data_IF_950603831514
#
_entry.id   IF_950603831514
#
_cell.length_a   1.000
_cell.length_b   1.000
_cell.length_c   1.000
_cell.angle_alpha   90.00
_cell.angle_beta   90.00
_cell.angle_gamma   90.00
#
_symmetry.space_group_name_H-M   'P 1'
#
loop_
_entity.id
_entity.type
_entity.pdbx_description
1 polymer ?
#
# COMPACT_ATOMS: atom_id res chain seq x y z
N UNK A 1 -36.84 16.80 28.74
CA UNK A 1 -36.98 16.17 27.92
C UNK A 1 -36.80 17.77 26.54
N UNK A 2 -35.65 16.47 25.68
CA UNK A 2 -34.89 17.23 24.91
C UNK A 2 -35.62 19.09 24.31
N UNK A 3 -34.06 19.62 24.02
CA UNK A 3 -33.98 20.84 23.57
C UNK A 3 -33.63 21.00 22.14
N UNK A 4 -34.04 22.08 21.70
CA UNK A 4 -34.04 21.78 20.46
C UNK A 4 -32.50 22.28 19.68
N UNK A 5 -32.02 21.43 18.60
CA UNK A 5 -30.97 22.13 18.16
C UNK A 5 -30.79 22.67 16.46
N UNK A 6 -30.18 23.86 16.61
CA UNK A 6 -29.97 24.75 15.13
C UNK A 6 -28.53 25.35 15.10
N UNK A 7 -27.83 25.37 14.45
CA UNK A 7 -26.43 25.43 14.35
C UNK A 7 -25.59 24.59 14.08
N UNK A 8 -24.95 24.06 13.04
CA UNK A 8 -24.29 24.35 11.71
C UNK A 8 -24.14 23.11 10.72
N UNK A 9 -24.65 23.53 9.83
CA UNK A 9 -24.67 22.44 8.83
C UNK A 9 -23.69 23.60 7.51
N UNK A 10 -22.09 23.61 7.87
CA UNK A 10 -21.39 24.69 7.27
C UNK A 10 -19.83 24.09 6.75
N UNK A 11 -19.45 23.13 7.31
CA UNK A 11 -17.98 23.06 7.74
C UNK A 11 -17.55 21.43 6.83
N UNK A 12 -18.50 20.76 6.15
CA UNK A 12 -18.41 19.39 5.26
C UNK A 12 -17.80 19.43 3.76
N UNK A 13 -18.06 20.95 3.72
CA UNK A 13 -17.86 21.26 1.96
C UNK A 13 -16.46 21.24 2.26
N UNK A 14 -15.45 21.47 2.91
CA UNK A 14 -14.05 22.16 2.67
C UNK A 14 -12.56 21.30 3.04
N UNK A 15 -13.21 19.44 3.09
CA UNK A 15 -12.12 19.14 3.32
C UNK A 15 -11.90 17.68 2.45
N UNK A 16 -11.97 18.03 1.16
CA UNK A 16 -11.80 17.46 0.00
C UNK A 16 -11.17 18.09 -1.21
N UNK A 17 -10.77 19.59 -1.09
CA UNK A 17 -10.28 20.54 -2.06
C UNK A 17 -8.48 20.50 -1.48
N UNK A 18 -7.87 19.95 -1.69
CA UNK A 18 -6.23 20.49 -2.14
C UNK A 18 -5.94 20.05 -3.42
N UNK A 19 -6.43 21.04 -4.29
CA UNK A 19 -5.93 20.65 -5.80
C UNK A 19 -6.01 19.45 -6.72
N UNK A 20 -7.30 18.88 -7.26
CA UNK A 20 -7.32 18.55 -8.32
C UNK A 20 -7.70 19.98 -9.60
N UNK A 21 -6.25 20.25 -9.70
CA UNK A 21 -6.02 20.73 -11.04
C UNK A 21 -6.11 19.57 -12.22
N UNK A 22 -6.82 19.83 -13.08
CA UNK A 22 -7.28 19.29 -14.37
C UNK A 22 -5.50 19.46 -14.86
N UNK A 23 -4.80 18.32 -14.99
CA UNK A 23 -3.50 19.30 -16.03
C UNK A 23 -3.07 18.09 -16.63
N UNK A 24 -3.57 18.70 -17.95
CA UNK A 24 -2.80 17.48 -19.20
C UNK A 24 -2.01 16.33 -18.78
N UNK A 25 -1.68 14.92 -19.45
CA UNK A 25 -0.63 14.11 -19.00
C UNK A 25 0.78 14.20 -18.96
N UNK A 26 1.36 15.48 -18.45
CA UNK A 26 2.13 16.10 -18.69
C UNK A 26 3.43 15.59 -17.32
N UNK A 27 4.95 15.68 -17.57
CA UNK A 27 5.46 14.87 -16.59
C UNK A 27 5.87 16.39 -15.74
N UNK A 28 5.24 15.72 -14.19
CA UNK A 28 5.21 16.89 -12.65
C UNK A 28 6.87 16.58 -11.85
N UNK A 29 7.84 18.05 -12.45
CA UNK A 29 8.42 18.06 -11.94
C UNK A 29 8.40 18.78 -10.16
N UNK A 30 8.28 17.64 -9.25
CA UNK A 30 7.64 18.49 -7.66
C UNK A 30 9.07 19.03 -6.76
N UNK A 31 8.85 20.22 -6.38
CA UNK A 31 10.04 20.19 -5.17
C UNK A 31 9.92 20.15 -3.90
N UNK A 32 10.77 19.67 -3.17
CA UNK A 32 10.55 18.84 -1.66
C UNK A 32 11.36 19.70 -0.87
N UNK A 33 10.80 20.87 0.02
CA UNK A 33 11.92 20.85 1.30
C UNK A 33 12.48 20.01 2.11
N UNK A 34 13.25 20.04 2.48
CA UNK A 34 14.32 19.00 3.41
C UNK A 34 15.05 20.16 4.52
N UNK A 35 14.50 19.74 5.59
CA UNK A 35 14.53 21.33 6.31
C UNK A 35 16.23 21.26 7.09
N UNK A 36 16.31 19.98 7.60
CA UNK A 36 17.26 19.92 8.21
C UNK A 36 18.62 20.35 7.58
N UNK A 37 18.49 19.83 6.41
CA UNK A 37 19.39 20.44 5.21
C UNK A 37 19.64 21.62 4.76
N UNK A 38 18.69 22.54 4.86
CA UNK A 38 18.17 23.88 3.66
C UNK A 38 18.41 23.95 2.54
N UNK A 39 17.96 22.22 1.88
CA UNK A 39 17.79 21.78 0.49
C UNK A 39 16.32 21.39 0.12
N UNK A 40 16.67 21.45 -1.56
CA UNK A 40 15.62 21.51 -2.08
C UNK A 40 15.35 20.17 -3.16
N UNK A 41 15.00 18.97 -2.76
CA UNK A 41 14.89 17.74 -3.50
C UNK A 41 14.16 17.83 -4.53
N UNK A 42 14.40 17.93 -6.00
CA UNK A 42 13.58 17.42 -7.35
C UNK A 42 13.04 16.05 -7.25
N UNK A 43 11.88 16.07 -7.43
CA UNK A 43 11.53 14.88 -8.25
C UNK A 43 10.31 14.88 -9.30
N UNK A 44 10.74 14.19 -10.27
CA UNK A 44 9.84 13.99 -11.35
C UNK A 44 8.75 12.96 -10.64
N UNK A 45 7.50 13.32 -11.22
CA UNK A 45 6.41 11.58 -10.99
C UNK A 45 5.89 12.27 -12.99
N UNK A 46 4.95 10.52 -13.16
CA UNK A 46 4.99 10.37 -14.03
C UNK A 46 3.41 9.66 -14.12
N UNK A 47 2.56 10.73 -13.38
CA UNK A 47 1.66 9.77 -12.84
C UNK A 47 0.87 9.18 -14.49
N UNK A 48 0.60 9.31 -15.45
CA UNK A 48 0.46 8.45 -16.51
C UNK A 48 0.58 7.06 -16.98
N UNK A 49 2.20 7.15 -16.57
CA UNK A 49 2.90 5.68 -16.74
C UNK A 49 2.65 4.57 -15.44
N UNK A 50 2.05 4.99 -14.56
CA UNK A 50 1.49 4.26 -13.52
C UNK A 50 1.92 4.27 -11.92
N UNK A 51 1.66 3.41 -11.31
CA UNK A 51 1.69 3.46 -9.33
C UNK A 51 2.79 3.86 -9.16
N UNK A 52 3.90 3.49 -9.58
CA UNK A 52 5.59 3.87 -9.71
C UNK A 52 5.96 4.98 -9.57
N UNK A 53 5.13 5.60 -10.53
CA UNK A 53 5.92 7.00 -10.99
C UNK A 53 4.75 7.80 -10.27
N UNK A 54 4.23 7.72 -9.14
CA UNK A 54 3.37 8.74 -8.08
C UNK A 54 4.31 8.75 -6.95
N UNK A 55 3.86 10.13 -5.92
CA UNK A 55 4.06 9.68 -4.58
C UNK A 55 3.19 9.48 -3.85
N UNK A 56 3.42 8.76 -2.41
CA UNK A 56 2.54 8.08 -1.94
C UNK A 56 2.87 8.47 -0.60
N UNK A 57 1.64 8.56 0.36
CA UNK A 57 1.60 9.03 1.38
C UNK A 57 2.61 8.64 2.53
N UNK A 58 3.00 6.93 2.77
CA UNK A 58 3.70 6.37 3.51
C UNK A 58 5.34 6.74 3.45
N UNK A 59 5.78 7.32 2.09
CA UNK A 59 7.22 7.93 1.48
C UNK A 59 7.04 9.10 1.87
N UNK A 60 6.20 10.43 2.20
CA UNK A 60 6.40 11.71 2.68
C UNK A 60 6.43 11.16 4.10
N UNK A 61 6.15 10.30 4.68
CA UNK A 61 6.25 9.93 6.70
C UNK A 61 7.69 9.81 6.47
N UNK A 62 8.14 8.53 6.14
CA UNK A 62 9.39 8.50 6.30
C UNK A 62 10.53 9.30 5.53
N UNK A 63 10.30 10.50 4.38
CA UNK A 63 11.10 11.15 4.23
C UNK A 63 10.76 12.35 6.06
N UNK A 64 9.30 12.97 6.38
CA UNK A 64 9.90 13.66 7.34
C UNK A 64 10.44 13.08 8.79
N UNK A 65 10.07 11.98 8.86
CA UNK A 65 10.69 10.95 9.95
C UNK A 65 12.46 11.58 9.81
N UNK A 66 12.62 11.20 8.61
CA UNK A 66 14.43 11.34 8.38
C UNK A 66 14.61 12.67 8.51
N UNK A 67 14.05 13.66 8.22
CA UNK A 67 14.13 15.52 8.35
C UNK A 67 14.28 15.70 9.78
N UNK A 68 13.56 15.31 10.67
CA UNK A 68 13.24 15.29 11.92
C UNK A 68 14.12 14.57 12.93
N UNK A 69 14.79 13.38 12.36
CA UNK A 69 15.79 12.62 13.36
C UNK A 69 16.73 13.24 13.54
N UNK A 70 17.40 14.39 11.61
CA UNK A 70 18.95 14.99 11.91
C UNK A 70 18.60 15.98 12.44
N UNK A 71 17.43 16.96 12.56
CA UNK A 71 17.61 18.13 13.85
C UNK A 71 17.50 17.10 15.24
N UNK A 72 16.82 16.10 15.81
CA UNK A 72 16.92 16.09 16.96
C UNK A 72 16.67 14.53 16.86
N UNK A 73 17.81 13.71 16.83
CA UNK A 73 18.24 12.74 16.84
C UNK A 73 17.49 11.93 18.41
N UNK A 74 17.43 12.32 19.24
CA UNK A 74 16.85 12.38 20.90
C UNK A 74 15.80 11.79 20.87
N UNK A 75 14.71 12.78 20.44
CA UNK A 75 13.40 12.57 20.48
C UNK A 75 12.56 11.55 18.86
N UNK A 76 13.46 11.47 18.18
CA UNK A 76 12.99 10.66 16.92
C UNK A 76 12.95 9.46 17.07
N UNK A 77 11.19 8.92 16.30
CA UNK A 77 11.02 7.57 16.85
C UNK A 77 12.12 6.74 16.20
N UNK A 78 13.41 6.93 15.06
CA UNK A 78 14.16 6.70 14.41
C UNK A 78 15.75 6.16 15.38
N UNK A 79 15.35 7.02 16.44
CA UNK A 79 16.60 6.91 17.62
C UNK A 79 16.84 5.31 17.45
N UNK A 80 16.35 4.84 18.50
CA UNK A 80 16.97 3.43 18.39
C UNK A 80 17.19 2.72 16.95
N UNK A 81 16.64 2.74 16.08
CA UNK A 81 17.34 1.83 14.84
C UNK A 81 18.16 2.40 14.35
N UNK A 82 18.46 3.87 14.09
CA UNK A 82 19.48 4.44 13.73
C UNK A 82 20.73 4.44 14.56
N UNK A 83 20.87 4.91 15.77
CA UNK A 83 22.08 4.53 16.43
C UNK A 83 22.38 3.36 16.74
N UNK A 84 22.27 2.53 16.29
CA UNK A 84 22.67 1.12 15.88
C UNK A 84 23.91 0.89 15.44
N UNK A 85 23.53 1.87 14.11
CA UNK A 85 24.67 1.93 13.01
C UNK A 85 25.90 2.63 12.79
N UNK A 86 25.76 3.68 14.09
CA UNK A 86 26.72 5.08 14.90
C UNK A 86 28.06 4.36 15.70
N UNK A 87 29.03 3.84 14.79
CA UNK A 87 30.37 3.80 15.88
C UNK A 87 30.83 4.86 16.93
N UNK A 88 30.80 4.63 17.65
CA UNK A 88 31.82 5.68 18.29
C UNK A 88 33.20 6.20 18.43
N UNK A 89 34.03 5.16 17.39
CA UNK A 89 35.37 5.47 17.37
C UNK A 89 35.23 5.08 15.48
N UNK A 90 36.62 6.47 15.54
CA UNK A 90 37.47 6.45 14.50
C UNK A 90 37.56 6.41 12.78
N UNK A 91 36.45 4.92 12.78
CA UNK A 91 36.37 4.47 11.24
C UNK A 91 34.90 4.18 10.85
N UNK A 92 33.98 5.56 11.10
CA UNK A 92 32.67 5.13 10.22
C UNK A 92 32.42 5.30 8.69
N UNK A 93 32.65 3.69 8.30
CA UNK A 93 31.76 3.40 7.62
C UNK A 93 30.95 4.03 7.44
N UNK A 94 30.46 4.85 6.06
CA UNK A 94 28.72 5.22 5.60
C UNK A 94 27.93 3.76 5.96
N UNK A 95 26.54 4.47 6.28
CA UNK A 95 25.78 2.97 6.18
C UNK A 95 25.28 3.14 4.70
N UNK A 96 25.36 1.29 4.26
CA UNK A 96 24.60 1.23 3.39
C UNK A 96 23.06 0.94 3.39
N UNK A 97 22.50 1.54 2.37
CA UNK A 97 20.98 1.54 2.55
C UNK A 97 20.55 0.97 1.32
N UNK A 98 19.55 0.10 1.31
CA UNK A 98 18.59 -0.47 -0.25
C UNK A 98 17.30 0.31 -0.14
N UNK A 99 16.85 0.58 -1.13
CA UNK A 99 15.53 1.30 -0.79
C UNK A 99 14.90 -0.05 -1.67
N UNK A 100 13.56 -0.76 -1.09
CA UNK A 100 12.99 -1.61 -2.25
C UNK A 100 11.78 -1.04 -3.09
N UNK A 101 11.34 -0.87 -3.96
CA UNK A 101 10.26 -0.31 -4.37
C UNK A 101 10.14 1.16 -4.36
N UNK A 102 11.74 1.74 -5.01
CA UNK A 102 11.71 3.33 -4.36
C UNK A 102 10.63 3.91 -5.36
N UNK A 103 9.96 4.18 -6.42
CA UNK A 103 9.04 4.29 -7.12
C UNK A 103 9.85 5.38 -7.89
N UNK A 104 9.34 6.71 -7.14
CA UNK A 104 10.10 8.18 -8.00
C UNK A 104 11.42 8.14 -7.19
N UNK A 105 11.77 7.43 -5.94
CA UNK A 105 12.93 7.26 -4.89
C UNK A 105 13.47 8.45 -4.20
N UNK A 106 12.07 9.38 -3.88
CA UNK A 106 12.43 10.18 -2.80
C UNK A 106 13.01 9.98 -1.25
N UNK A 107 12.35 8.84 -0.86
CA UNK A 107 12.64 8.20 0.12
C UNK A 107 14.16 8.24 0.34
N UNK A 108 14.74 7.01 -0.44
CA UNK A 108 16.65 6.92 -0.76
C UNK A 108 16.84 8.22 -0.78
N UNK A 109 16.42 8.90 -1.50
CA UNK A 109 17.44 10.62 -2.14
C UNK A 109 17.09 11.15 -0.61
N UNK A 110 16.37 11.35 0.36
CA UNK A 110 16.39 12.01 1.30
C UNK A 110 17.03 11.23 2.50
N UNK A 111 17.12 10.11 2.33
CA UNK A 111 17.76 9.29 3.46
C UNK A 111 19.28 9.12 3.14
N UNK A 112 20.12 9.44 2.05
CA UNK A 112 21.27 9.64 1.51
C UNK A 112 21.71 11.17 1.39
N UNK A 113 20.93 12.03 1.37
CA UNK A 113 21.28 13.62 1.65
C UNK A 113 21.09 13.81 3.39
N UNK A 114 20.23 13.32 4.37
CA UNK A 114 20.07 13.35 5.74
C UNK A 114 20.38 12.67 6.58
N UNK A 115 21.41 11.38 6.22
CA UNK A 115 22.15 10.54 6.95
C UNK A 115 23.53 10.88 6.25
N UNK A 116 23.82 11.10 5.18
CA UNK A 116 25.24 11.00 4.54
C UNK A 116 25.51 9.83 3.93
N UNK A 117 23.90 8.42 3.77
CA UNK A 117 24.69 6.99 3.71
C UNK A 117 24.85 7.13 2.01
N UNK A 118 25.32 6.25 1.97
CA UNK A 118 25.54 5.35 0.37
C UNK A 118 24.14 4.81 0.20
N UNK A 119 23.40 4.99 -1.00
CA UNK A 119 22.17 4.76 -0.79
C UNK A 119 21.65 3.87 -2.22
N UNK A 120 21.57 2.61 -2.68
CA UNK A 120 20.57 2.44 -3.81
C UNK A 120 19.39 1.73 -3.58
N UNK A 121 18.75 2.90 -5.13
CA UNK A 121 17.58 2.73 -5.40
C UNK A 121 17.18 1.34 -5.93
N UNK A 122 15.90 0.94 -5.70
CA UNK A 122 15.83 -0.39 -6.53
C UNK A 122 14.26 -0.42 -6.80
N UNK A 123 14.14 -0.46 -8.27
CA UNK A 123 12.67 -0.87 -8.85
C UNK A 123 12.65 -1.67 -9.58
N UNK A 124 11.66 -1.77 -10.67
CA UNK A 124 11.49 -2.55 -11.64
C UNK A 124 12.31 -2.24 -13.12
N UNK A 125 12.78 -3.24 -13.99
CA UNK A 125 13.45 -2.57 -15.17
C UNK A 125 12.43 -1.53 -15.42
N UNK A 126 11.31 -1.00 -16.08
CA UNK A 126 10.75 -0.07 -16.24
C UNK A 126 10.66 1.10 -15.56
N UNK A 127 10.85 0.96 -14.63
CA UNK A 127 10.99 2.55 -13.94
C UNK A 127 12.27 2.82 -13.46
N UNK A 128 13.02 2.78 -13.72
CA UNK A 128 14.63 2.54 -13.64
C UNK A 128 15.42 3.93 -14.26
N UNK A 129 15.15 4.00 -15.24
CA UNK A 129 14.69 5.21 -16.25
C UNK A 129 14.43 6.90 -15.66
N UNK A 130 13.06 6.42 -15.09
CA UNK A 130 12.80 7.90 -13.94
C UNK A 130 13.25 8.30 -12.96
N UNK A 131 13.66 6.78 -12.09
CA UNK A 131 14.32 6.58 -10.70
C UNK A 131 15.62 7.01 -10.66
N UNK A 132 16.48 6.73 -12.24
CA UNK A 132 18.22 7.25 -12.14
C UNK A 132 17.82 9.19 -12.76
N UNK A 133 16.84 9.51 -13.26
CA UNK A 133 16.18 10.90 -13.66
C UNK A 133 15.89 11.40 -12.32
N UNK A 134 15.64 11.11 -11.59
CA UNK A 134 14.88 11.60 -9.99
C UNK A 134 16.24 11.59 -9.07
N UNK A 135 17.85 10.59 -9.01
CA UNK A 135 18.45 10.01 -8.85
C UNK A 135 19.89 11.69 -9.22
N UNK A 136 19.93 11.59 -10.44
CA UNK A 136 20.82 12.24 -10.82
C UNK A 136 20.44 14.19 -11.38
N UNK A 137 18.84 14.54 -10.82
CA UNK A 137 18.53 15.88 -10.12
C UNK A 137 18.62 16.19 -8.84
N UNK A 138 19.18 15.34 -8.00
CA UNK A 138 19.89 15.67 -6.90
C UNK A 138 21.12 15.25 -6.29
N UNK A 139 21.94 15.05 -6.94
CA UNK A 139 23.07 14.31 -6.99
C UNK A 139 23.87 15.57 -6.34
N UNK A 140 24.19 16.78 -6.45
CA UNK A 140 24.65 17.43 -6.16
C UNK A 140 24.65 17.80 -4.81
N UNK A 141 23.05 18.00 -4.38
CA UNK A 141 22.71 18.07 -2.91
C UNK A 141 23.18 17.19 -1.92
N UNK A 142 23.25 15.69 -2.71
CA UNK A 142 23.59 14.39 -2.35
C UNK A 142 25.16 14.49 -1.53
N UNK A 143 26.24 14.68 -2.70
CA UNK A 143 27.61 14.43 -2.65
C UNK A 143 27.91 15.96 -1.49
N UNK A 144 26.97 16.95 -1.71
CA UNK A 144 27.44 18.11 -0.36
C UNK A 144 26.96 17.70 0.64
N UNK A 145 26.44 16.83 1.24
CA UNK A 145 26.09 16.16 2.62
C UNK A 145 26.49 14.78 2.69
N UNK A 146 27.52 14.41 2.14
CA UNK A 146 28.22 13.66 2.47
C UNK A 146 27.94 11.98 1.78
N UNK A 147 26.46 12.14 1.25
CA UNK A 147 25.76 10.69 0.29
C UNK A 147 25.91 10.64 -0.72
N UNK A 148 25.33 9.05 -1.39
CA UNK A 148 25.72 8.61 -2.57
C UNK A 148 24.71 8.54 -2.98
N UNK A 149 24.43 8.07 -4.20
CA UNK A 149 23.22 7.45 -5.16
C UNK A 149 23.33 5.98 -5.85
N UNK A 150 23.18 5.12 -6.09
CA UNK A 150 23.20 4.60 -7.12
C UNK A 150 21.95 3.72 -7.21
N UNK A 151 21.85 3.71 -8.66
CA UNK A 151 19.88 2.88 -9.43
C UNK A 151 19.99 1.85 -10.15
N UNK A 152 19.46 0.77 -9.79
CA UNK A 152 19.59 -0.47 -9.98
C UNK A 152 18.45 -1.26 -9.91
N UNK A 153 18.00 -2.13 -11.29
CA UNK A 153 17.06 -2.95 -11.06
C UNK A 153 17.10 -4.05 -10.05
N UNK A 154 15.75 -3.95 -9.26
CA UNK A 154 15.46 -5.31 -8.35
C UNK A 154 14.33 -5.66 -8.65
N UNK A 155 13.99 -7.40 -9.09
CA UNK A 155 12.77 -7.74 -9.14
C UNK A 155 12.34 -8.43 -7.59
N UNK A 156 11.52 -8.40 -7.50
CA UNK A 156 11.04 -9.22 -5.96
C UNK A 156 10.99 -10.67 -6.38
N UNK A 157 11.78 -11.68 -5.30
CA UNK A 157 12.39 -12.74 -5.47
C UNK A 157 13.04 -13.44 -6.49
N UNK A 158 13.81 -12.23 -6.93
CA UNK A 158 14.70 -12.89 -7.80
C UNK A 158 15.99 -12.74 -6.89
N UNK A 159 16.79 -13.95 -7.00
CA UNK A 159 17.95 -13.96 -5.73
C UNK A 159 19.01 -13.18 -6.61
N UNK A 160 19.53 -13.45 -7.90
CA UNK A 160 20.34 -12.96 -8.89
C UNK A 160 19.96 -11.15 -9.39
N UNK A 161 19.17 -10.39 -8.67
CA UNK A 161 19.10 -9.34 -8.62
C UNK A 161 19.55 -8.35 -6.87
N UNK A 162 19.01 -9.60 -6.29
CA UNK A 162 19.58 -9.19 -4.64
C UNK A 162 21.09 -9.41 -5.24
N UNK A 163 21.71 -10.53 -4.98
CA UNK A 163 23.19 -10.66 -5.68
C UNK A 163 24.03 -9.65 -6.59
N UNK A 164 23.26 -9.53 -7.29
CA UNK A 164 23.93 -8.21 -8.26
C UNK A 164 24.17 -6.83 -7.81
N UNK A 165 23.18 -6.71 -6.82
CA UNK A 165 23.79 -5.65 -5.62
C UNK A 165 25.68 -5.39 -4.81
N UNK A 166 25.84 -6.96 -5.00
CA UNK A 166 27.25 -6.84 -4.69
C UNK A 166 28.12 -6.20 -3.51
N UNK A 167 26.93 -5.48 -2.35
CA UNK A 167 26.92 -5.06 -1.22
C UNK A 167 26.25 -5.50 -0.05
N UNK A 168 27.44 -5.08 0.71
CA UNK A 168 26.33 -5.30 2.39
C UNK A 168 25.95 -4.19 2.72
N UNK A 169 24.58 -4.61 2.96
CA UNK A 169 22.98 -3.96 3.47
C UNK A 169 22.99 -3.64 4.97
N UNK A 170 23.06 -2.23 5.32
CA UNK A 170 22.95 -1.98 6.99
C UNK A 170 21.40 -2.16 6.91
N UNK A 171 20.70 -0.71 6.05
CA UNK A 171 19.63 -0.63 6.26
C UNK A 171 18.67 -0.74 5.27
N UNK A 172 17.57 -1.44 4.87
CA UNK A 172 16.55 -1.71 3.99
C UNK A 172 15.50 -0.20 4.39
N UNK A 173 15.24 0.05 3.24
CA UNK A 173 14.04 1.23 3.67
C UNK A 173 13.14 0.70 2.47
N UNK A 174 11.79 0.79 2.89
CA UNK A 174 10.34 0.21 2.07
C UNK A 174 9.18 1.62 2.24
N UNK A 175 9.34 1.96 1.09
CA UNK A 175 7.46 2.77 1.49
C UNK A 175 6.47 2.27 0.40
N UNK A 176 5.36 1.88 1.22
CA UNK A 176 3.97 1.39 0.41
C UNK A 176 4.26 0.37 -0.25
N UNK A 177 5.19 -0.85 -0.13
CA UNK A 177 5.23 -2.13 -0.74
C UNK A 177 4.33 -2.65 -0.98
N UNK A 178 3.58 -3.03 0.22
CA UNK A 178 2.42 -3.69 0.66
C UNK A 178 0.98 -3.71 0.03
N UNK A 179 0.89 -3.81 -1.13
CA UNK A 179 -0.23 -3.11 -2.12
C UNK A 179 -0.93 -5.20 -2.39
N UNK A 180 -0.29 -5.31 -3.58
CA UNK A 180 -0.80 -6.38 -4.19
C UNK A 180 -0.48 -8.19 -3.41
N UNK A 181 -1.41 -8.96 -3.10
CA UNK A 181 -1.27 -10.22 -2.72
C UNK A 181 -0.73 -11.05 -2.82
N UNK A 182 -0.28 -10.95 -4.11
CA UNK A 182 0.18 -11.81 -5.50
C UNK A 182 1.74 -11.30 -4.89
N UNK A 183 2.29 -10.27 -4.37
CA UNK A 183 4.01 -9.74 -4.31
C UNK A 183 4.54 -9.61 -3.09
N UNK A 184 3.56 -10.25 -1.69
CA UNK A 184 3.79 -10.28 -0.49
C UNK A 184 5.13 -11.73 -0.53
N UNK A 185 4.66 -12.71 -1.10
CA UNK A 185 5.45 -14.01 -1.03
C UNK A 185 7.02 -13.53 -2.22
N UNK A 186 6.92 -12.67 -3.15
CA UNK A 186 8.31 -12.36 -3.91
C UNK A 186 8.86 -11.60 -2.76
N UNK A 187 8.15 -10.17 -2.17
CA UNK A 187 8.74 -9.50 -1.54
C UNK A 187 9.50 -9.93 -0.06
N UNK A 188 8.60 -10.94 0.45
CA UNK A 188 9.06 -11.50 1.73
C UNK A 188 10.51 -12.56 1.67
N UNK A 189 10.32 -13.07 0.36
CA UNK A 189 11.62 -13.94 -0.30
C UNK A 189 13.38 -12.84 -0.54
N UNK A 190 12.54 -11.47 -0.85
CA UNK A 190 13.60 -10.45 -1.05
C UNK A 190 14.18 -10.42 0.36
N UNK A 191 13.30 -10.17 1.28
CA UNK A 191 13.70 -9.51 2.54
C UNK A 191 14.38 -10.76 3.20
N UNK A 192 14.03 -11.84 3.09
CA UNK A 192 14.83 -13.14 3.65
C UNK A 192 16.35 -12.89 3.03
N UNK A 193 16.97 -12.93 1.72
CA UNK A 193 17.57 -12.80 1.15
C UNK A 193 18.66 -11.72 1.69
N UNK A 194 17.99 -10.78 2.13
CA UNK A 194 19.05 -9.76 2.05
C UNK A 194 18.92 -8.98 3.76
N UNK A 195 18.80 -10.03 4.18
CA UNK A 195 18.47 -10.02 5.93
C UNK A 195 18.85 -10.97 6.52
N UNK A 196 18.64 -12.09 5.86
CA UNK A 196 19.00 -13.39 6.89
C UNK A 196 20.50 -14.11 5.70
N UNK A 197 20.42 -14.28 4.90
CA UNK A 197 21.19 -14.87 3.77
C UNK A 197 22.58 -13.77 3.72
N UNK A 198 23.61 -14.06 4.86
CA UNK A 198 25.16 -13.25 4.23
C UNK A 198 25.85 -14.33 4.96
N UNK A 199 27.09 -14.14 4.62
CA UNK A 199 28.52 -14.54 5.14
C UNK A 199 28.62 -13.81 6.64
N UNK A 200 28.35 -12.78 6.72
CA UNK A 200 28.44 -11.82 8.44
C UNK A 200 27.46 -12.59 8.90
N UNK A 201 27.28 -13.01 9.87
CA UNK A 201 26.16 -14.00 10.82
C UNK A 201 26.09 -12.64 11.91
N UNK A 202 26.98 -11.98 12.19
CA UNK A 202 27.00 -11.05 13.53
C UNK A 202 26.84 -9.67 12.77
N UNK A 203 26.51 -9.23 11.45
CA UNK A 203 26.23 -8.23 10.94
C UNK A 203 24.56 -7.90 11.18
N UNK A 204 24.48 -6.73 12.01
CA UNK A 204 23.22 -5.97 12.01
C UNK A 204 22.10 -5.16 11.13
N UNK A 205 21.26 -5.89 10.93
CA UNK A 205 20.54 -5.72 9.26
C UNK A 205 19.35 -5.11 10.14
N UNK A 206 18.86 -3.90 9.55
CA UNK A 206 17.64 -3.84 9.69
C UNK A 206 16.46 -3.40 8.35
N UNK A 207 14.74 -3.79 8.42
CA UNK A 207 14.01 -2.83 7.35
C UNK A 207 13.52 -2.41 8.42
N UNK A 208 13.40 -1.02 7.39
CA UNK A 208 12.42 -0.26 7.92
C UNK A 208 11.57 0.33 7.12
N UNK A 209 10.15 0.14 7.04
CA UNK A 209 8.89 0.26 6.42
C UNK A 209 7.87 0.96 7.02
N UNK A 210 7.23 1.86 5.48
CA UNK A 210 6.29 2.69 6.05
C UNK A 210 5.15 1.80 5.04
N UNK A 211 3.97 1.74 5.83
CA UNK A 211 2.77 1.31 5.24
C UNK A 211 1.38 1.72 6.01
N UNK A 212 0.72 2.59 4.80
CA UNK A 212 -0.69 2.86 5.07
C UNK A 212 -1.47 1.53 4.77
N UNK A 213 -1.71 1.15 6.02
CA UNK A 213 -3.52 -0.09 5.79
C UNK A 213 -4.31 0.24 4.76
N UNK A 214 -4.30 -0.24 3.66
CA UNK A 214 -5.70 0.16 2.98
C UNK A 214 -6.98 -1.19 2.79
N UNK A 215 -6.07 -2.15 3.21
CA UNK A 215 -6.94 -3.67 3.04
C UNK A 215 -6.75 -4.52 4.18
N UNK A 216 -7.75 -5.05 4.51
CA UNK A 216 -7.54 -6.30 5.54
C UNK A 216 -6.59 -7.31 5.43
N UNK A 217 -6.22 -7.67 4.06
CA UNK A 217 -5.35 -8.77 3.44
C UNK A 217 -4.16 -8.53 3.51
N UNK A 218 -3.71 -7.27 3.83
CA UNK A 218 -2.20 -6.53 4.25
C UNK A 218 -2.00 -7.36 5.54
N UNK A 219 -2.82 -7.85 6.00
CA UNK A 219 -2.49 -8.88 7.00
C UNK A 219 -1.87 -10.19 7.32
N UNK A 220 -2.10 -10.73 5.88
CA UNK A 220 -1.63 -11.72 5.58
C UNK A 220 0.10 -11.70 5.60
N UNK A 221 0.03 -10.38 4.68
CA UNK A 221 2.42 -9.89 4.86
C UNK A 221 2.17 -10.43 6.20
N UNK A 222 2.24 -9.16 7.00
CA UNK A 222 2.40 -9.21 8.50
C UNK A 222 2.37 -10.38 8.88
N UNK A 223 1.65 -10.97 8.82
CA UNK A 223 1.02 -12.55 9.80
C UNK A 223 2.56 -13.64 9.09
N UNK A 224 3.02 -13.51 7.65
CA UNK A 224 3.80 -14.39 7.06
C UNK A 224 5.57 -13.67 7.67
N UNK A 225 5.82 -12.73 7.53
CA UNK A 225 6.77 -11.64 8.14
C UNK A 225 6.89 -11.93 9.19
N UNK A 226 5.89 -12.05 10.37
CA UNK A 226 6.17 -12.57 11.70
C UNK A 226 6.74 -13.95 11.87
N UNK A 227 6.89 -14.92 10.84
CA UNK A 227 7.14 -15.86 11.05
C UNK A 227 8.88 -16.25 11.21
N UNK A 228 9.38 -14.82 10.29
CA UNK A 228 10.91 -14.77 10.31
C UNK A 228 11.27 -13.81 10.76
N UNK A 229 10.77 -12.66 10.94
CA UNK A 229 11.48 -11.51 11.56
C UNK A 229 10.31 -10.79 12.53
N UNK A 230 11.17 -9.91 13.72
CA UNK A 230 10.53 -9.70 14.97
C UNK A 230 10.06 -8.13 14.32
N UNK A 231 8.54 -7.55 14.28
CA UNK A 231 8.18 -6.69 13.85
C UNK A 231 7.25 -5.40 14.75
N UNK A 232 8.21 -4.61 14.86
CA UNK A 232 7.80 -3.53 15.82
C UNK A 232 7.09 -2.08 15.15
N UNK A 233 5.98 -1.67 15.77
CA UNK A 233 5.57 -0.84 15.17
C UNK A 233 6.47 0.69 15.81
N UNK A 234 6.93 1.48 15.14
CA UNK A 234 7.15 2.44 16.07
C UNK A 234 7.34 4.20 15.80
N UNK A 235 6.32 3.85 14.99
CA UNK A 235 5.28 5.77 14.88
C UNK A 235 4.04 5.43 14.15
N UNK A 236 3.43 6.22 14.02
CA UNK A 236 2.03 6.36 13.57
C UNK A 236 1.46 7.15 13.34
N UNK A 237 0.98 7.86 12.29
CA UNK A 237 0.59 8.56 11.96
C UNK A 237 -0.79 9.54 12.98
N UNK A 238 -0.86 10.26 13.13
CA UNK A 238 -2.63 10.72 13.77
C UNK A 238 -3.23 10.91 12.44
N UNK A 239 -4.54 10.13 13.05
CA UNK A 239 -5.55 9.88 12.13
C UNK A 239 -6.28 11.67 11.51
N UNK A 240 -6.49 12.15 10.33
CA UNK A 240 -6.74 13.05 9.75
C UNK A 240 -8.62 13.09 10.24
N UNK A 241 -9.37 14.05 10.45
CA UNK A 241 -10.53 14.16 11.17
C UNK A 241 -11.42 13.54 9.79
N UNK A 242 -12.29 12.24 10.40
CA UNK A 242 -12.59 11.83 9.43
C UNK A 242 -11.96 10.45 8.98
N UNK A 243 -10.63 10.22 8.76
CA UNK A 243 -10.06 8.83 8.17
C UNK A 243 -9.77 8.13 9.61
N UNK A 244 -9.81 6.86 9.50
CA UNK A 244 -9.38 5.94 11.06
C UNK A 244 -8.01 4.65 10.81
N UNK A 245 -7.43 5.18 9.69
CA UNK A 245 -6.36 4.54 9.24
C UNK A 245 -5.12 5.99 8.69
N UNK A 246 -3.79 5.74 9.89
CA UNK A 246 -2.63 6.13 9.35
C UNK A 246 -1.45 5.46 8.99
N UNK A 247 -0.40 6.09 8.56
CA UNK A 247 0.93 5.13 8.21
C UNK A 247 1.59 5.17 9.63
N UNK A 248 1.88 3.42 9.41
CA UNK A 248 2.37 2.66 10.82
C UNK A 248 4.37 2.51 10.19
N UNK A 249 4.83 2.71 10.63
CA UNK A 249 6.46 2.61 10.42
C UNK A 249 7.02 1.27 11.37
N UNK A 250 7.41 0.40 10.72
CA UNK A 250 7.66 -0.77 11.53
C UNK A 250 9.20 -0.73 11.14
N UNK A 251 10.12 -1.42 12.01
CA UNK A 251 10.76 -2.35 11.67
C UNK A 251 11.09 -3.65 11.86
N UNK A 252 11.93 -4.22 11.18
CA UNK A 252 11.43 -5.53 10.97
C UNK A 252 13.54 -6.24 11.13
N UNK A 253 13.93 -6.64 12.18
CA UNK A 253 14.87 -7.26 12.33
C UNK A 253 14.90 -8.91 12.54
N UNK A 254 16.34 -9.67 12.74
CA UNK A 254 16.30 -11.25 12.29
C UNK A 254 16.73 -11.82 13.61
N UNK A 255 16.13 -11.01 14.70
CA UNK A 255 16.02 -11.33 16.19
C UNK A 255 15.38 -12.29 16.68
N UNK A 256 14.20 -12.81 15.81
CA UNK A 256 13.45 -14.12 16.03
C UNK A 256 14.43 -15.21 16.28
N UNK A 257 13.89 -15.53 17.56
CA UNK A 257 15.42 -15.87 18.71
C UNK A 257 15.98 -17.27 18.01
N UNK A 258 17.30 -17.40 17.93
CA UNK A 258 18.34 -18.34 17.64
C UNK A 258 18.17 -19.14 18.32
N UNK A 259 17.48 -19.38 19.69
CA UNK A 259 16.73 -21.21 20.20
C UNK A 259 15.85 -22.02 19.87
N UNK A 260 14.94 -21.45 18.38
CA UNK A 260 14.07 -22.14 17.91
C UNK A 260 14.17 -22.56 16.39
N UNK A 261 15.59 -21.76 16.00
CA UNK A 261 15.90 -22.06 14.17
C UNK A 261 16.37 -23.71 14.70
N UNK A 262 16.99 -24.51 15.14
CA UNK A 262 17.35 -25.83 15.43
C UNK A 262 16.47 -26.81 15.76
N UNK A 263 15.09 -26.49 15.94
CA UNK A 263 13.98 -27.56 15.74
C UNK A 263 13.17 -27.64 14.39
N UNK A 264 13.04 -26.72 13.67
CA UNK A 264 12.31 -26.14 12.31
C UNK A 264 12.66 -26.68 11.00
N UNK A 265 13.99 -27.03 11.04
CA UNK A 265 15.10 -27.24 9.97
C UNK A 265 14.96 -28.91 9.82
N UNK A 266 15.05 -29.32 11.45
CA UNK A 266 15.21 -30.96 11.32
C UNK A 266 14.01 -31.45 11.30
N UNK A 267 12.87 -31.00 11.27
CA UNK A 267 11.64 -31.08 11.19
C UNK A 267 10.74 -31.50 9.51
N UNK A 268 11.29 -30.54 9.13
CA UNK A 268 10.69 -30.01 7.26
C UNK A 268 11.58 -31.73 6.71
N UNK A 269 12.36 -32.53 6.76
CA UNK A 269 13.23 -33.03 6.36
C UNK A 269 12.59 -34.29 6.39
N UNK A 270 11.56 -35.26 7.39
CA UNK A 270 10.88 -35.57 7.72
C UNK A 270 9.64 -35.84 7.61
N UNK A 271 9.15 -36.02 6.80
CA UNK A 271 7.64 -36.21 7.43
C UNK A 271 6.26 -36.86 5.63
N UNK A 272 6.42 -37.32 5.51
CA UNK A 272 5.73 -38.61 4.47
C UNK A 272 3.74 -38.33 4.46
N UNK A 273 3.64 -38.52 3.15
CA UNK A 273 2.61 -39.22 2.28
C UNK A 273 1.30 -38.99 3.71
N UNK A 274 0.03 -38.54 3.19
CA UNK A 274 -1.18 -38.99 3.36
C UNK A 274 -1.71 -39.44 4.82
N UNK A 275 -2.20 -39.01 5.97
CA UNK A 275 -3.91 -39.35 5.35
C UNK A 275 -4.75 -38.57 5.85
N UNK A 276 -6.54 -38.69 5.89
CA UNK A 276 -7.60 -37.81 6.28
C UNK A 276 -7.80 -38.30 7.25
N UNK A 277 -8.27 -36.93 8.49
CA UNK A 277 -9.44 -37.46 9.44
C UNK A 277 -10.52 -36.14 9.19
N UNK A 278 -11.41 -36.69 9.33
CA UNK A 278 -13.14 -36.17 9.41
C UNK A 278 -13.83 -36.19 10.92
N UNK A 279 -14.17 -35.15 11.51
CA UNK A 279 -15.26 -35.22 12.01
C UNK A 279 -14.52 -34.42 13.66
N UNK A 280 -15.76 -33.66 14.54
CA UNK A 280 -17.20 -33.00 14.51
C UNK A 280 -17.37 -31.89 15.64
N UNK A 281 -17.91 -31.38 15.10
CA UNK A 281 -18.72 -29.95 16.29
C UNK A 281 -18.82 -30.36 17.66
N UNK A 282 -18.35 -29.41 18.40
CA UNK A 282 -19.63 -29.13 19.78
C UNK A 282 -19.47 -27.54 20.43
N UNK A 283 -20.60 -27.11 20.74
CA UNK A 283 -21.14 -26.06 21.26
C UNK A 283 -21.21 -26.00 22.46
N UNK A 284 -20.27 -25.04 23.10
CA UNK A 284 -20.56 -24.62 25.11
C UNK A 284 -20.62 -23.58 25.19
N UNK A 285 -21.74 -23.16 26.07
CA UNK A 285 -22.76 -21.75 26.03
C UNK A 285 -22.15 -21.97 27.72
N UNK A 286 -21.90 -20.34 28.18
CA UNK A 286 -21.90 -20.23 29.48
C UNK A 286 -20.90 -19.40 29.93
N UNK A 287 -20.36 -18.52 30.43
CA UNK A 287 -21.25 -17.46 31.61
C UNK A 287 -20.91 -16.02 32.12
N UNK A 288 -21.16 -15.10 32.09
CA UNK A 288 -20.70 -14.04 32.61
C UNK A 288 -19.97 -13.95 34.17
N UNK A 289 -18.92 -12.92 34.33
CA UNK A 289 -18.04 -12.50 35.52
C UNK A 289 -17.39 -13.45 36.17
N UNK A 290 -15.71 -12.97 35.69
CA UNK A 290 -15.11 -12.59 36.79
C UNK A 290 -13.20 -12.91 36.43
N UNK A 291 -12.85 -11.74 36.73
CA UNK A 291 -11.64 -11.44 36.87
C UNK A 291 -10.43 -11.46 35.80
N UNK A 292 -9.76 -10.21 35.29
CA UNK A 292 -8.19 -10.24 35.40
C UNK A 292 -7.52 -10.93 33.77
N UNK A 293 -7.14 -9.41 33.93
CA UNK A 293 -5.72 -9.43 33.26
C UNK A 293 -5.68 -10.86 31.81
N UNK A 294 -5.70 -11.02 30.74
CA UNK A 294 -4.84 -11.35 29.51
C UNK A 294 -5.19 -10.36 28.11
N UNK A 295 -3.72 -10.27 27.85
CA UNK A 295 -3.65 -8.98 26.50
C UNK A 295 -4.62 -9.64 25.21
N UNK A 296 -5.49 -8.96 25.01
CA UNK A 296 -6.43 -8.61 23.61
C UNK A 296 -5.63 -7.81 22.92
N UNK A 297 -5.03 -7.80 21.60
CA UNK A 297 -4.88 -7.69 20.83
C UNK A 297 -5.85 -6.58 20.27
N UNK A 298 -5.73 -5.38 20.58
CA UNK A 298 -5.87 -4.10 19.56
C UNK A 298 -6.59 -4.50 18.33
N UNK A 299 -5.92 -5.04 17.62
CA UNK A 299 -5.81 -5.28 16.18
C UNK A 299 -7.53 -6.07 16.00
N UNK A 300 -8.09 -7.04 17.31
CA UNK A 300 -9.24 -8.03 17.07
C UNK A 300 -10.14 -6.91 17.74
N UNK A 301 -10.50 -6.14 18.29
CA UNK A 301 -10.89 -5.23 18.66
C UNK A 301 -11.74 -4.65 17.15
N UNK A 302 -10.82 -4.54 15.91
CA UNK A 302 -11.58 -3.78 14.79
C UNK A 302 -12.03 -5.09 13.81
N UNK A 303 -12.25 -5.85 14.36
CA UNK A 303 -13.17 -6.98 13.30
C UNK A 303 -14.48 -7.05 13.28
N UNK A 304 -14.98 -6.08 14.31
CA UNK A 304 -16.63 -6.28 14.19
C UNK A 304 -17.07 -4.78 13.36
N UNK A 305 -16.36 -4.55 12.95
CA UNK A 305 -17.20 -3.10 11.85
C UNK A 305 -16.43 -2.64 10.90
N UNK A 306 -16.45 -2.91 9.84
CA UNK A 306 -17.00 -2.28 8.38
C UNK A 306 -16.67 -3.11 6.93
N UNK A 307 -17.37 -3.52 6.10
CA UNK A 307 -17.42 -3.28 4.67
C UNK A 307 -18.42 -2.19 3.94
N UNK A 308 -17.57 -1.45 3.57
CA UNK A 308 -18.49 -0.20 2.77
C UNK A 308 -19.05 -0.47 1.85
N UNK A 309 -20.09 -0.28 1.10
CA UNK A 309 -20.87 -0.26 -0.08
C UNK A 309 -21.22 0.60 -0.66
N UNK A 310 -20.67 0.63 -2.13
CA UNK A 310 -21.02 2.00 -2.79
C UNK A 310 -22.16 1.62 -3.62
N UNK A 311 -23.07 2.07 -3.71
CA UNK A 311 -25.05 2.45 -4.11
C UNK A 311 -25.03 3.14 -5.38
N UNK A 312 -25.33 2.57 -6.78
CA UNK A 312 -25.33 3.74 -7.06
C UNK A 312 -26.85 3.19 -8.38
N UNK A 313 -27.94 4.07 -8.36
CA UNK A 313 -29.02 3.92 -8.75
C UNK A 313 -29.03 4.67 -10.32
N UNK A 314 -29.15 4.27 -11.13
CA UNK A 314 -29.25 5.04 -12.86
C UNK A 314 -31.10 4.81 -13.71
N UNK A 315 -31.02 5.94 -14.55
CA UNK A 315 -32.72 5.95 -14.40
C UNK A 315 -32.68 5.95 -16.43
N UNK A 316 -32.68 4.83 -17.27
CA UNK A 316 -32.61 5.17 -18.36
C UNK A 316 -33.54 5.67 -19.04
N UNK A 317 -33.21 6.53 -20.42
CA UNK A 317 -34.42 7.41 -20.93
C UNK A 317 -35.44 6.96 -21.82
N UNK A 318 -34.76 5.77 -22.01
CA UNK A 318 -36.22 4.35 -22.96
C UNK A 318 -36.13 3.59 -22.05
N UNK A 319 -38.03 3.41 -22.21
CA UNK A 319 -38.13 2.37 -21.32
C UNK A 319 -37.78 0.91 -22.40
N UNK A 320 -37.55 -0.03 -21.56
CA UNK A 320 -37.55 -1.72 -22.60
C UNK A 320 -36.37 -1.57 -23.55
N UNK A 321 -35.09 -0.83 -23.20
CA UNK A 321 -33.69 -0.86 -24.41
C UNK A 321 -32.99 -1.44 -23.74
N UNK A 322 -32.47 -2.28 -24.73
CA UNK A 322 -30.71 -2.94 -24.45
C UNK A 322 -30.02 -1.87 -23.84
N UNK A 323 -29.86 -1.02 -24.03
CA UNK A 323 -29.21 0.22 -23.90
C UNK A 323 -29.01 0.51 -21.86
N UNK A 324 -29.90 -0.25 -21.41
CA UNK A 324 -30.21 -0.13 -19.57
C UNK A 324 -28.94 -1.22 -19.38
N UNK A 325 -28.67 -2.11 -19.95
CA UNK A 325 -27.77 -3.50 -19.48
C UNK A 325 -26.46 -2.46 -19.72
N UNK A 326 -26.08 -1.77 -21.30
CA UNK A 326 -25.18 -0.88 -21.52
C UNK A 326 -24.31 -0.40 -20.16
N UNK A 327 -25.50 0.86 -20.05
CA UNK A 327 -24.70 1.49 -19.28
C UNK A 327 -24.67 0.79 -18.07
N UNK A 328 -24.94 -0.40 -17.38
CA UNK A 328 -24.95 -0.58 -16.38
C UNK A 328 -23.38 -1.28 -16.37
N UNK A 329 -23.40 -2.02 -17.87
CA UNK A 329 -21.19 -2.24 -17.36
C UNK A 329 -21.00 -1.25 -18.20
N UNK A 330 -20.91 -0.04 -18.58
CA UNK A 330 -20.09 0.56 -18.36
C UNK A 330 -20.01 1.39 -17.05
N UNK A 331 -21.00 1.54 -16.59
CA UNK A 331 -21.13 1.93 -14.87
C UNK A 331 -19.69 1.24 -14.31
N UNK A 332 -20.33 -0.18 -14.29
CA UNK A 332 -19.43 -1.22 -13.58
C UNK A 332 -17.93 -1.44 -13.77
N UNK A 333 -17.75 -0.89 -15.46
CA UNK A 333 -16.49 -0.96 -15.81
C UNK A 333 -15.99 0.11 -15.26
N UNK A 334 -15.99 1.24 -15.76
CA UNK A 334 -15.59 2.70 -15.06
C UNK A 334 -15.27 2.64 -13.40
N UNK A 335 -16.24 1.94 -12.50
CA UNK A 335 -15.92 1.96 -11.61
C UNK A 335 -15.02 0.97 -10.88
N UNK A 336 -15.12 0.00 -11.53
CA UNK A 336 -14.19 -0.62 -11.41
C UNK A 336 -12.22 -0.35 -11.72
N UNK A 337 -12.22 0.54 -12.34
CA UNK A 337 -11.05 1.38 -12.81
C UNK A 337 -10.78 2.37 -11.94
N UNK A 338 -12.05 3.10 -11.05
CA UNK A 338 -11.81 4.43 -10.76
C UNK A 338 -11.71 3.88 -8.87
N UNK A 339 -12.89 2.81 -8.88
CA UNK A 339 -12.84 2.64 -7.58
C UNK A 339 -11.93 1.15 -7.00
N UNK A 340 -10.70 0.93 -6.05
CA UNK A 340 -10.36 0.26 -5.43
C UNK A 340 -11.53 -1.10 -5.56
N UNK A 341 -11.09 -2.57 -5.54
CA UNK A 341 -11.92 -3.89 -5.21
C UNK A 341 -12.22 -3.64 -3.78
N UNK A 342 -12.19 -3.30 -3.14
CA UNK A 342 -12.78 -3.48 -1.52
C UNK A 342 -14.40 -2.85 -1.24
N UNK A 343 -14.36 -2.10 -2.29
CA UNK A 343 -15.61 -1.19 -2.07
C UNK A 343 -16.98 -2.43 -2.73
N UNK A 344 -17.71 -3.23 -2.28
CA UNK A 344 -19.17 -3.50 -2.46
C UNK A 344 -19.88 -2.78 -3.31
N UNK A 345 -20.20 -2.67 -5.15
CA UNK A 345 -20.81 -2.07 -5.86
C UNK A 345 -21.45 -2.26 -6.10
N UNK A 346 -22.63 -1.64 -5.76
CA UNK A 346 -24.04 -2.24 -6.11
C UNK A 346 -24.99 -1.14 -7.16
N UNK A 347 -24.99 -1.93 -8.20
CA UNK A 347 -25.46 -0.74 -9.39
C UNK A 347 -27.36 -1.20 -9.78
N UNK A 348 -28.02 -0.42 -9.76
CA UNK A 348 -29.77 -0.35 -9.49
C UNK A 348 -30.17 0.36 -10.63
N UNK A 349 -30.98 -0.12 -12.05
CA UNK A 349 -32.18 0.82 -12.26
C UNK A 349 -33.03 1.00 -11.40
N UNK A 350 -33.30 2.53 -11.15
CA UNK A 350 -34.29 3.13 -10.72
C UNK A 350 -35.88 2.78 -11.67
N UNK A 351 -36.84 2.38 -10.80
CA UNK A 351 -38.04 1.86 -11.44
C UNK A 351 -38.38 3.40 -11.40
N UNK A 352 -39.12 3.79 -12.91
CA UNK A 352 -40.00 4.72 -12.85
C UNK A 352 -40.68 5.19 -12.24
N UNK A 353 -40.93 6.68 -12.04
CA UNK A 353 -41.93 7.36 -11.26
C UNK A 353 -43.83 7.16 -11.02
N UNK A 354 -43.77 6.46 -12.24
CA UNK A 354 -45.10 5.77 -12.20
C UNK A 354 -44.80 4.05 -12.48
N UNK A 355 -44.30 3.89 -12.06
CA UNK A 355 -44.67 2.16 -11.97
C UNK A 355 -45.65 1.12 -10.90
N UNK A 356 -46.90 1.13 -11.15
CA UNK A 356 -47.66 0.22 -10.12
C UNK A 356 -47.06 -1.22 -10.33
N UNK A 357 -46.91 -1.65 -9.26
CA UNK A 357 -46.52 -3.25 -8.89
C UNK A 357 -46.15 -4.41 -9.87
N UNK A 358 -47.50 -4.40 -10.47
CA UNK A 358 -47.50 -5.22 -11.78
C UNK A 358 -47.30 -4.75 -13.05
N UNK A 359 -46.78 -3.59 -13.45
CA UNK A 359 -46.55 -2.89 -14.76
C UNK A 359 -44.84 -3.51 -15.97
N UNK A 360 -44.80 -3.80 -16.80
CA UNK A 360 -43.87 -4.51 -17.52
C UNK A 360 -42.21 -3.99 -16.75
N UNK A 361 -42.80 -2.76 -16.71
CA UNK A 361 -41.12 -2.06 -16.88
C UNK A 361 -40.49 -2.67 -15.41
N UNK A 362 -41.71 -3.09 -13.87
CA UNK A 362 -41.06 -3.50 -12.91
C UNK A 362 -40.28 -4.37 -12.92
N UNK A 363 -40.68 -5.39 -13.99
CA UNK A 363 -40.37 -6.73 -14.10
C UNK A 363 -38.98 -6.64 -14.92
N UNK A 364 -38.98 -5.40 -15.85
CA UNK A 364 -37.65 -5.12 -16.29
C UNK A 364 -36.20 -5.01 -15.74
N UNK A 365 -36.63 -3.89 -14.66
CA UNK A 365 -36.22 -3.40 -13.70
C UNK A 365 -35.33 -4.80 -13.15
N UNK A 366 -36.20 -5.57 -12.06
CA UNK A 366 -36.24 -6.81 -11.80
C UNK A 366 -34.73 -7.72 -12.78
N UNK A 367 -35.40 -7.77 -13.57
CA UNK A 367 -34.52 -8.18 -14.75
C UNK A 367 -33.31 -8.08 -15.01
N UNK A 368 -33.03 -6.57 -15.54
CA UNK A 368 -31.47 -6.16 -15.57
C UNK A 368 -31.16 -5.96 -14.05
N UNK A 369 -31.26 -5.59 -13.26
CA UNK A 369 -30.49 -5.59 -11.62
C UNK A 369 -29.90 -7.11 -11.33
N UNK A 370 -30.68 -7.87 -11.88
CA UNK A 370 -30.28 -9.29 -11.52
C UNK A 370 -29.23 -9.63 -12.32
N UNK A 371 -28.83 -9.03 -13.83
CA UNK A 371 -28.36 -9.27 -14.64
C UNK A 371 -26.56 -8.38 -14.35
N UNK A 372 -26.94 -7.41 -13.94
CA UNK A 372 -26.50 -6.89 -13.49
C UNK A 372 -25.11 -7.02 -11.96
N UNK A 373 -26.03 -7.29 -11.27
CA UNK A 373 -25.31 -8.14 -9.83
C UNK A 373 -24.58 -9.24 -9.94
N UNK A 374 -24.88 -10.15 -11.16
CA UNK A 374 -24.25 -11.22 -11.38
C UNK A 374 -22.57 -10.67 -12.02
N UNK A 375 -21.71 -11.19 -10.78
CA UNK A 375 -20.37 -10.99 -11.48
C UNK A 375 -19.75 -11.93 -12.34
N UNK A 376 -20.40 -13.15 -12.30
CA UNK A 376 -19.45 -13.90 -13.28
C UNK A 376 -19.70 -13.56 -14.75
N UNK A 377 -21.43 -13.28 -15.00
CA UNK A 377 -21.76 -12.72 -16.23
C UNK A 377 -21.68 -11.38 -16.70
N UNK A 378 -20.96 -10.25 -15.45
CA UNK A 378 -20.57 -9.17 -15.92
C UNK A 378 -19.14 -9.51 -16.65
N UNK A 379 -18.67 -10.53 -15.70
CA UNK A 379 -16.91 -10.25 -16.31
C UNK A 379 -17.20 -11.33 -17.75
N UNK A 380 -17.69 -11.72 -17.96
CA UNK A 380 -17.87 -12.77 -19.66
C UNK A 380 -18.21 -11.68 -20.10
N UNK A 381 -19.34 -11.11 -19.88
CA UNK A 381 -19.69 -9.47 -20.94
C UNK A 381 -18.45 -8.78 -21.09
N UNK A 382 -17.89 -8.22 -20.66
CA UNK A 382 -16.66 -7.99 -20.89
C UNK A 382 -14.84 -8.51 -21.45
N UNK A 383 -15.46 -9.48 -21.35
CA UNK A 383 -14.57 -10.88 -22.05
C UNK A 383 -14.87 -10.69 -23.42
N UNK A 384 -16.04 -10.46 -23.73
CA UNK A 384 -16.54 -10.64 -25.13
C UNK A 384 -15.81 -8.95 -25.83
N UNK A 385 -15.38 -9.25 -26.98
CA UNK A 385 -14.16 -8.38 -27.81
C UNK A 385 -15.55 -7.49 -28.39
N UNK A 386 -16.71 -7.58 -29.02
CA UNK A 386 -17.92 -6.90 -29.62
C UNK A 386 -18.21 -5.68 -28.14
N UNK A 387 -18.67 -6.57 -27.47
CA UNK A 387 -19.29 -5.95 -26.25
C UNK A 387 -18.21 -4.80 -25.23
N UNK A 388 -17.14 -5.52 -25.39
CA UNK A 388 -15.81 -4.76 -24.77
C UNK A 388 -15.59 -3.56 -25.40
N UNK A 389 -15.83 -3.44 -26.99
CA UNK A 389 -15.29 -2.32 -27.88
C UNK A 389 -16.45 -1.55 -27.47
N UNK A 390 -17.90 -1.46 -27.38
CA UNK A 390 -18.81 -0.92 -27.38
C UNK A 390 -18.76 0.06 -25.56
N UNK A 391 -18.52 -0.49 -24.93
CA UNK A 391 -18.28 -0.39 -23.60
C UNK A 391 -17.09 0.91 -23.60
N UNK A 392 -15.85 0.60 -24.31
CA UNK A 392 -14.82 1.77 -24.05
C UNK A 392 -15.32 2.60 -25.09
N UNK A 393 -15.96 2.49 -26.29
CA UNK A 393 -16.37 3.19 -27.11
C UNK A 393 -17.61 4.37 -26.15
N UNK A 394 -18.35 4.07 -25.34
CA UNK A 394 -18.67 4.24 -24.42
C UNK A 394 -18.22 5.12 -23.52
N UNK A 395 -16.72 4.89 -22.92
CA UNK A 395 -16.17 5.47 -21.86
C UNK A 395 -14.95 6.36 -22.39
N UNK A 396 -14.57 6.51 -24.13
CA UNK A 396 -13.56 6.97 -24.10
C UNK A 396 -14.24 8.66 -24.97
N UNK A 397 -15.37 8.59 -24.85
CA UNK A 397 -16.03 10.01 -25.47
C UNK A 397 -16.01 11.07 -24.18
N UNK A 398 -14.78 11.71 -24.36
CA UNK A 398 -14.73 13.19 -23.48
C UNK A 398 -13.58 13.60 -23.22
N UNK A 399 -12.79 13.84 -24.44
CA UNK A 399 -11.70 14.22 -24.52
C UNK A 399 -11.44 15.36 -25.61
N UNK A 400 -12.24 15.70 -26.35
CA UNK A 400 -12.17 16.17 -27.46
C UNK A 400 -13.41 17.23 -27.90
N UNK A 401 -13.43 18.36 -27.35
CA UNK A 401 -14.47 19.82 -27.27
C UNK A 401 -14.32 20.39 -26.42
#
# INVERSE_FOLDING_TARGET
>A
MVTDNHREDGEEEKMLLLSENEVDGASELQMYRIHSIEATVLIRQLPSQGISFKLWLPATTLVTLLDNYRRDPSSSPLTRTLSNFRSDGSDSSRLNIVELGSGTGIVGIAAAATLGANVTLTDLPNVIENLKFNADANAEVVARLGGNIHVAPLRWGEAADVEALGQSVDLILASDVVYHEHLYDPLLKTLRFMLLEGDDKDAKRVLLMAHLKRWKKESIFFKKARKFFDVEAIHRDDPQEGSRTGVVVCTENDEVSRKERTKEEMTLGLLNANPVVQAKKERLVRTQDQYRNCGVDPLDIYDILSSISVWITFTPTIQHCSMANLIGLCLRAKLRECLPLHYKIDIKVSPGSHADEDSGEVIYAVAVNKQLNDKERVIAALENPNLRQLVDECIVVSSEM
#
